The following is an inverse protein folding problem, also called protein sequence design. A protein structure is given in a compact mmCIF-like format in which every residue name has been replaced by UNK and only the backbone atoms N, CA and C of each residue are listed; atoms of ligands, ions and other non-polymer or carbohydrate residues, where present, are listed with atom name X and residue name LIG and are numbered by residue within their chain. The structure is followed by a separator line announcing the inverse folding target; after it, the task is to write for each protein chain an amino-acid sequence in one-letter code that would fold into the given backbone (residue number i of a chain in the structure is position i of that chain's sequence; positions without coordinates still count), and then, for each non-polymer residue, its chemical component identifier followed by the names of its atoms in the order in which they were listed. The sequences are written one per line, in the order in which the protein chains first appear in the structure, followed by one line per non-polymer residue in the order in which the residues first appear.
data_IF_441983599766
#
_entry.id   IF_441983599766
#
_cell.length_a   1.000
_cell.length_b   1.000
_cell.length_c   1.000
_cell.angle_alpha   90.00
_cell.angle_beta   90.00
_cell.angle_gamma   90.00
#
_symmetry.space_group_name_H-M   'P 1'
#
loop_
_entity.id
_entity.type
_entity.pdbx_description
1 polymer ?
#
# COMPACT_ATOMS: atom_id res chain seq x y z
N UNK A 1 -11.06 -13.32 -7.54
CA UNK A 1 -12.02 -12.34 -8.47
C UNK A 1 -11.99 -10.76 -7.82
N UNK A 2 -10.35 -10.43 -8.28
CA UNK A 2 -10.73 -8.82 -8.09
C UNK A 2 -11.77 -7.72 -8.09
N UNK A 3 -12.32 -7.66 -7.28
CA UNK A 3 -13.33 -6.40 -7.53
C UNK A 3 -12.24 -5.20 -7.49
N UNK A 4 -11.87 -4.49 -8.50
CA UNK A 4 -11.75 -3.18 -8.76
C UNK A 4 -13.41 -2.45 -8.58
N UNK A 5 -12.84 -1.49 -7.40
CA UNK A 5 -14.17 -0.69 -7.51
C UNK A 5 -14.57 0.09 -8.59
N UNK A 6 -15.58 0.34 -9.02
CA UNK A 6 -16.19 1.29 -10.32
C UNK A 6 -15.51 2.89 -10.46
N UNK A 7 -14.56 2.99 -10.32
CA UNK A 7 -13.90 4.67 -10.56
C UNK A 7 -13.45 4.14 -12.19
N UNK A 8 -13.91 4.67 -13.51
CA UNK A 8 -13.70 5.06 -14.48
C UNK A 8 -12.91 6.02 -14.82
N UNK A 9 -11.40 5.81 -14.29
CA UNK A 9 -10.16 6.64 -14.15
C UNK A 9 -9.41 6.50 -15.57
N UNK A 10 -8.40 7.23 -15.80
CA UNK A 10 -7.29 7.20 -16.58
C UNK A 10 -6.37 6.05 -15.93
N UNK A 11 -6.19 5.00 -16.49
CA UNK A 11 -5.44 4.13 -15.62
C UNK A 11 -4.38 4.04 -16.33
N UNK A 12 -2.87 3.71 -15.82
CA UNK A 12 -2.00 3.38 -16.53
C UNK A 12 -1.53 2.10 -15.66
N UNK A 13 -1.27 0.69 -16.42
CA UNK A 13 -0.84 -0.92 -16.30
C UNK A 13 0.21 -1.20 -17.01
N UNK A 14 1.30 -1.30 -15.98
CA UNK A 14 2.62 -1.35 -16.13
C UNK A 14 3.41 -2.64 -15.55
N UNK A 15 2.14 -3.01 -15.36
CA UNK A 15 2.22 -4.66 -14.95
C UNK A 15 3.33 -5.69 -15.39
N UNK A 16 4.05 -6.37 -14.62
CA UNK A 16 4.96 -7.50 -15.28
C UNK A 16 5.42 -6.95 -16.74
N UNK A 17 5.92 -5.52 -16.85
CA UNK A 17 6.35 -5.02 -17.72
C UNK A 17 8.28 -4.90 -17.88
N UNK A 18 8.53 -5.70 -17.03
CA UNK A 18 10.33 -5.81 -16.47
C UNK A 18 10.70 -4.18 -16.11
N UNK A 19 9.92 -3.54 -15.90
CA UNK A 19 10.66 -1.83 -15.52
C UNK A 19 11.46 -2.25 -13.88
N UNK A 20 12.51 -2.21 -14.21
CA UNK A 20 13.69 -1.85 -13.14
C UNK A 20 13.59 -0.33 -12.37
N UNK A 21 14.29 0.13 -11.48
CA UNK A 21 14.81 0.67 -11.03
C UNK A 21 14.84 2.18 -11.84
N UNK A 22 15.33 2.30 -13.08
CA UNK A 22 15.45 3.61 -14.28
C UNK A 22 14.72 3.51 -15.00
N UNK A 23 13.37 2.48 -15.08
CA UNK A 23 12.15 2.52 -15.89
C UNK A 23 11.15 3.21 -14.77
N UNK A 24 11.03 2.74 -13.82
CA UNK A 24 10.44 3.59 -12.87
C UNK A 24 11.03 5.38 -12.20
N UNK A 25 12.32 5.35 -12.30
CA UNK A 25 12.67 6.99 -12.33
C UNK A 25 11.73 7.54 -13.69
N UNK A 26 11.93 6.77 -14.77
CA UNK A 26 11.53 7.51 -16.49
C UNK A 26 9.93 7.76 -16.07
N UNK A 27 9.17 7.10 -15.43
CA UNK A 27 7.75 6.90 -15.52
C UNK A 27 7.38 8.12 -14.14
N UNK A 28 8.09 7.80 -13.01
CA UNK A 28 7.77 8.67 -11.67
C UNK A 28 8.15 10.59 -12.08
N UNK A 29 9.54 10.73 -12.96
CA UNK A 29 9.81 11.91 -13.78
C UNK A 29 8.83 12.75 -14.62
N UNK A 30 8.34 11.38 -15.68
CA UNK A 30 6.89 12.11 -16.35
C UNK A 30 5.92 12.19 -15.71
N UNK A 31 5.84 11.82 -14.65
CA UNK A 31 4.28 11.86 -14.09
C UNK A 31 4.51 13.30 -12.90
N UNK A 32 5.85 13.69 -12.20
CA UNK A 32 5.94 14.67 -11.79
C UNK A 32 6.48 15.96 -12.93
N UNK A 33 7.00 16.06 -13.92
CA UNK A 33 6.63 16.90 -15.01
C UNK A 33 5.49 17.27 -16.00
N UNK A 34 4.95 16.16 -16.11
CA UNK A 34 3.44 16.79 -16.15
C UNK A 34 2.38 15.68 -15.34
N UNK A 35 2.07 16.91 -14.12
CA UNK A 35 1.46 16.20 -13.14
C UNK A 35 -0.02 15.69 -14.05
N UNK A 36 -0.12 14.56 -13.92
CA UNK A 36 -1.06 14.12 -15.00
C UNK A 36 -2.23 13.69 -14.83
N UNK A 37 -3.48 14.02 -15.08
CA UNK A 37 -4.69 13.15 -14.37
C UNK A 37 -5.04 11.53 -14.25
N UNK A 38 -3.50 11.07 -14.43
CA UNK A 38 -3.69 9.63 -13.45
C UNK A 38 -4.06 9.25 -12.59
N UNK A 39 -5.04 8.46 -12.12
CA UNK A 39 -5.51 8.48 -10.99
C UNK A 39 -4.93 7.10 -10.33
N UNK A 40 -4.80 6.06 -11.68
CA UNK A 40 -4.51 4.68 -11.04
C UNK A 40 -2.72 4.32 -11.79
N UNK A 41 -1.87 3.74 -10.39
CA UNK A 41 -1.01 3.64 -11.37
C UNK A 41 -0.22 2.33 -10.75
N UNK A 42 -0.46 1.01 -11.64
CA UNK A 42 -0.11 -0.49 -11.54
C UNK A 42 1.36 -0.89 -11.83
N UNK A 43 2.26 -1.00 -10.97
CA UNK A 43 3.59 -1.20 -11.30
C UNK A 43 3.84 -2.63 -10.67
N UNK A 44 2.41 -3.54 -10.50
CA UNK A 44 2.84 -4.87 -9.59
C UNK A 44 3.89 -5.73 -10.53
N UNK A 45 4.37 -6.81 -10.27
CA UNK A 45 5.03 -7.30 -10.75
C UNK A 45 6.05 -7.13 -11.69
N UNK A 46 7.14 -6.09 -10.90
CA UNK A 46 8.27 -5.14 -11.68
C UNK A 46 9.68 -5.36 -10.49
N UNK A 47 10.91 -5.24 -11.09
CA UNK A 47 11.70 -4.70 -10.43
C UNK A 47 12.51 -3.53 -9.63
N UNK A 48 11.35 -3.02 -9.19
CA UNK A 48 11.74 -1.64 -9.09
C UNK A 48 12.91 -0.89 -8.24
N UNK A 49 13.25 -2.01 -7.23
CA UNK A 49 14.33 -1.94 -6.25
C UNK A 49 14.37 -0.40 -5.28
N UNK A 50 15.29 -0.55 -4.67
CA UNK A 50 14.80 0.55 -3.58
C UNK A 50 15.25 2.33 -3.52
N UNK A 51 15.77 2.50 -5.04
CA UNK A 51 16.04 3.63 -5.74
C UNK A 51 14.39 3.75 -6.78
N UNK A 52 13.94 2.78 -7.14
CA UNK A 52 12.21 2.90 -7.35
C UNK A 52 11.32 3.04 -6.44
N UNK A 53 11.41 2.78 -5.28
CA UNK A 53 10.55 3.19 -3.87
C UNK A 53 10.83 4.78 -3.60
N UNK A 54 12.34 4.87 -3.50
CA UNK A 54 12.25 6.52 -3.29
C UNK A 54 12.07 7.53 -4.29
N UNK A 55 11.73 7.21 -5.91
CA UNK A 55 11.07 7.51 -6.76
C UNK A 55 9.95 7.84 -6.64
N UNK A 56 9.11 6.82 -6.14
CA UNK A 56 8.23 7.03 -5.91
C UNK A 56 7.71 7.65 -4.78
N UNK A 57 8.33 7.56 -3.65
CA UNK A 57 7.86 8.16 -2.51
C UNK A 57 7.97 9.61 -2.64
N UNK A 58 8.84 10.31 -3.95
CA UNK A 58 8.84 11.87 -4.00
C UNK A 58 8.21 12.24 -4.94
N UNK A 59 7.28 11.51 -5.89
CA UNK A 59 6.36 11.26 -6.95
C UNK A 59 5.16 12.06 -5.81
N UNK A 60 4.78 10.74 -4.61
CA UNK A 60 3.68 10.78 -3.63
C UNK A 60 4.03 11.95 -2.95
N UNK A 61 5.10 12.94 -2.78
CA UNK A 61 5.71 13.50 -2.13
C UNK A 61 4.87 15.20 -2.97
N UNK A 62 4.61 15.32 -4.04
CA UNK A 62 4.56 15.98 -4.84
C UNK A 62 2.90 16.40 -4.63
N UNK A 63 2.66 18.18 -4.05
CA UNK A 63 1.47 18.07 -4.17
C UNK A 63 0.66 18.27 -5.30
N UNK A 64 0.86 18.65 -6.16
CA UNK A 64 0.71 18.10 -7.38
C UNK A 64 0.02 16.64 -8.10
N UNK A 65 0.46 15.89 -7.33
CA UNK A 65 -0.13 14.29 -7.54
C UNK A 65 -1.19 14.30 -7.13
N UNK A 66 -1.97 13.55 -8.00
CA UNK A 66 -3.61 13.25 -8.09
C UNK A 66 -3.23 11.61 -8.07
N UNK A 67 -2.90 10.53 -7.84
CA UNK A 67 -2.86 9.18 -7.72
C UNK A 67 -3.69 9.16 -6.21
N UNK A 68 -4.72 8.09 -6.77
CA UNK A 68 -5.78 7.53 -6.03
C UNK A 68 -5.88 6.31 -5.74
N UNK A 69 -4.92 5.46 -6.95
CA UNK A 69 -4.79 4.24 -6.69
C UNK A 69 -3.35 3.23 -7.25
N UNK A 70 -2.37 3.05 -6.07
CA UNK A 70 -1.36 2.73 -6.22
C UNK A 70 -1.53 1.08 -6.26
N UNK A 71 -0.72 0.10 -7.00
CA UNK A 71 -0.41 -1.55 -6.96
C UNK A 71 1.16 -1.76 -6.82
N UNK A 72 1.52 -2.41 -6.02
CA UNK A 72 2.41 -2.84 -6.11
C UNK A 72 2.99 -4.40 -5.90
N UNK A 73 1.83 -5.11 -6.28
CA UNK A 73 1.81 -6.27 -5.90
C UNK A 73 3.04 -6.99 -6.50
N UNK A 74 3.27 -8.13 -6.01
CA UNK A 74 4.26 -8.67 -6.80
C UNK A 74 3.91 -10.63 -6.05
N UNK A 75 4.51 -11.45 -7.35
CA UNK A 75 3.58 -12.65 -6.89
C UNK A 75 4.94 -13.52 -6.73
N UNK A 76 4.53 -14.11 -5.19
CA UNK A 76 5.92 -14.62 -4.36
C UNK A 76 6.28 -16.15 -5.05
N UNK A 77 5.95 -16.52 -6.05
CA UNK A 77 6.41 -18.05 -6.77
C UNK A 77 7.26 -17.53 -8.51
N UNK A 78 7.26 -15.82 -8.71
CA UNK A 78 8.17 -15.29 -9.77
C UNK A 78 9.59 -15.19 -9.35
N UNK A 79 10.32 -16.05 -9.78
CA UNK A 79 12.05 -16.10 -9.19
C UNK A 79 12.92 -14.55 -9.75
N UNK A 80 11.97 -13.47 -9.84
CA UNK A 80 12.64 -12.18 -10.25
C UNK A 80 12.15 -11.11 -9.75
N UNK A 81 10.78 -11.22 -9.26
CA UNK A 81 10.09 -9.52 -8.54
C UNK A 81 11.00 -9.43 -7.55
N UNK A 82 11.06 -8.39 -7.31
CA UNK A 82 12.16 -7.77 -5.85
C UNK A 82 10.86 -7.76 -5.14
N UNK A 83 10.79 -7.94 -4.06
CA UNK A 83 10.09 -7.57 -2.62
C UNK A 83 10.21 -6.06 -2.53
N UNK A 84 9.53 -5.55 -2.25
CA UNK A 84 9.77 -3.59 -1.24
C UNK A 84 10.04 -4.21 -0.11
N UNK A 85 11.45 -3.32 0.28
CA UNK A 85 12.52 -3.58 1.20
C UNK A 85 11.47 -2.92 2.62
N UNK A 86 11.97 -2.96 3.69
CA UNK A 86 11.34 -2.07 5.01
C UNK A 86 12.08 -1.05 4.73
N UNK A 87 13.34 -0.03 4.14
CA UNK A 87 13.67 0.85 3.73
C UNK A 87 12.37 1.75 2.54
N UNK A 88 12.11 0.73 1.55
CA UNK A 88 10.71 1.34 0.58
C UNK A 88 9.63 1.18 1.41
N UNK A 89 9.25 0.54 2.77
CA UNK A 89 8.37 0.69 3.17
C UNK A 89 8.19 2.09 4.10
N UNK A 90 9.86 2.54 4.58
CA UNK A 90 9.42 3.58 5.63
C UNK A 90 9.49 4.94 4.73
N UNK A 91 9.86 4.87 3.09
CA UNK A 91 9.98 5.67 2.20
C UNK A 91 8.16 6.13 1.88
N UNK A 92 7.48 4.98 1.50
CA UNK A 92 6.18 5.16 1.24
C UNK A 92 5.34 5.75 2.61
N UNK A 93 5.82 5.27 3.69
CA UNK A 93 5.19 5.58 4.89
C UNK A 93 5.46 7.24 5.36
N UNK A 94 6.56 7.84 4.74
CA UNK A 94 7.07 9.06 5.12
C UNK A 94 6.59 10.23 3.90
N UNK A 95 6.28 9.76 2.48
CA UNK A 95 5.70 10.19 1.45
C UNK A 95 4.13 10.48 1.78
N UNK A 96 3.54 9.48 2.48
CA UNK A 96 2.23 9.41 3.17
C UNK A 96 2.36 10.61 4.12
N UNK A 97 3.09 10.70 5.24
CA UNK A 97 2.82 11.45 5.96
C UNK A 97 3.46 13.27 5.94
N UNK A 98 4.10 12.92 4.74
CA UNK A 98 4.85 14.32 4.79
C UNK A 98 3.36 15.44 3.61
N UNK A 99 2.34 15.26 2.86
CA UNK A 99 1.77 15.61 2.23
C UNK A 99 0.18 15.29 2.47
N UNK A 100 -0.96 15.47 2.72
CA UNK A 100 -2.18 15.14 1.93
C UNK A 100 -2.39 14.29 0.75
N UNK A 101 -1.93 12.81 0.54
CA UNK A 101 -2.26 12.51 -0.41
C UNK A 101 -3.35 12.19 -0.62
N UNK A 102 -3.52 11.89 -2.41
CA UNK A 102 -4.89 11.96 -3.02
C UNK A 102 -5.15 10.21 -2.81
N UNK A 103 -4.42 9.24 -2.27
CA UNK A 103 -4.41 8.08 -2.23
C UNK A 103 -5.00 7.22 -1.57
N UNK A 104 -6.38 6.82 -2.20
CA UNK A 104 -6.82 6.34 -1.19
C UNK A 104 -7.07 4.32 -1.49
N UNK A 105 -6.28 4.01 -2.21
CA UNK A 105 -5.68 2.57 -2.21
C UNK A 105 -4.80 2.16 -2.88
N UNK A 106 -4.03 1.34 -1.97
CA UNK A 106 -2.31 0.95 -1.59
C UNK A 106 -2.43 -0.85 -1.82
N UNK A 107 -2.05 -0.95 -2.51
CA UNK A 107 -2.12 -2.34 -2.97
C UNK A 107 -0.64 -2.79 -3.14
N UNK A 108 0.00 -3.44 -1.62
CA UNK A 108 0.84 -4.06 -1.48
C UNK A 108 1.20 -5.93 -1.36
N UNK A 109 0.09 -6.24 -1.75
CA UNK A 109 -0.03 -7.90 -1.50
C UNK A 109 0.52 -8.47 -2.34
N UNK A 110 1.53 -9.72 -1.88
CA UNK A 110 2.38 -10.87 -1.93
C UNK A 110 3.96 -9.62 -1.98
N UNK A 111 3.83 -8.85 -1.53
CA UNK A 111 5.23 -8.74 -1.24
C UNK A 111 5.63 -9.14 0.49
N UNK A 112 6.94 -9.56 0.83
CA UNK A 112 7.28 -10.12 2.23
C UNK A 112 8.01 -8.70 2.87
N UNK A 113 6.97 -7.87 3.72
CA UNK A 113 7.31 -6.78 4.13
C UNK A 113 8.23 -6.96 5.64
N UNK A 114 7.99 -8.12 5.87
CA UNK A 114 8.70 -8.03 7.56
C UNK A 114 8.38 -7.60 8.41
N UNK A 115 8.62 -7.73 9.39
CA UNK A 115 7.78 -7.03 11.01
C UNK A 115 8.56 -5.65 11.16
N UNK A 116 9.29 -5.33 10.52
CA UNK A 116 10.19 -3.84 10.34
C UNK A 116 9.07 -2.83 9.25
N UNK A 117 9.31 -3.76 8.43
CA UNK A 117 8.22 -2.82 7.04
C UNK A 117 6.79 -2.75 7.59
N UNK A 118 6.38 -3.72 7.55
CA UNK A 118 5.00 -3.55 8.51
C UNK A 118 4.67 -2.68 9.84
N UNK A 119 5.25 -2.43 10.44
CA UNK A 119 5.47 -1.74 11.69
C UNK A 119 5.94 0.16 10.52
N UNK A 120 6.60 -0.40 10.19
CA UNK A 120 7.15 1.25 9.22
C UNK A 120 5.07 2.07 8.24
N UNK A 121 4.51 0.88 7.53
CA UNK A 121 3.03 0.74 7.10
C UNK A 121 1.97 1.19 8.55
N UNK A 122 2.43 0.62 9.51
CA UNK A 122 1.24 0.69 10.76
C UNK A 122 1.30 2.39 10.78
N UNK A 123 2.56 3.11 10.64
CA UNK A 123 2.93 4.63 10.80
C UNK A 123 1.91 5.21 10.61
N UNK A 124 1.38 5.40 9.24
CA UNK A 124 0.29 5.38 8.44
C UNK A 124 -0.66 5.74 8.98
N UNK A 125 -1.20 5.38 9.82
CA UNK A 125 -2.46 5.60 10.61
C UNK A 125 -2.35 5.87 11.49
N UNK A 126 -1.32 6.53 12.38
CA UNK A 126 -1.05 7.18 13.24
C UNK A 126 -1.36 9.08 13.05
N UNK A 127 -1.07 9.28 11.20
CA UNK A 127 -1.45 10.52 11.07
C UNK A 127 -2.67 10.41 10.71
N UNK A 128 -3.74 12.05 11.22
CA UNK A 128 -4.94 12.08 10.92
C UNK A 128 -4.83 12.36 9.94
N UNK A 129 -3.86 12.88 9.17
CA UNK A 129 -3.96 13.42 7.58
C UNK A 129 -4.08 12.01 6.43
N UNK A 130 -3.83 10.78 6.99
CA UNK A 130 -3.99 9.89 6.06
C UNK A 130 -5.01 9.58 5.39
N UNK A 131 -5.22 9.49 3.97
CA UNK A 131 -6.41 9.40 3.18
C UNK A 131 -6.82 7.79 2.56
N UNK A 132 -5.88 7.03 3.17
CA UNK A 132 -5.89 5.56 2.75
C UNK A 132 -7.29 5.12 2.89
N UNK A 133 -8.06 4.33 2.40
CA UNK A 133 -9.24 3.23 2.43
C UNK A 133 -9.14 2.15 2.56
N UNK A 134 -8.24 2.07 1.60
CA UNK A 134 -8.26 0.51 0.85
C UNK A 134 -7.08 0.31 1.53
N UNK A 135 -6.30 -0.97 2.15
CA UNK A 135 -5.44 -1.54 2.16
C UNK A 135 -5.22 -2.70 1.95
N UNK A 136 -4.14 -3.34 0.78
CA UNK A 136 -4.00 -4.98 0.10
C UNK A 136 -2.75 -5.36 1.20
N UNK A 137 -2.46 -6.40 2.11
CA UNK A 137 -1.16 -6.51 2.70
C UNK A 137 -1.23 -8.14 2.27
N UNK A 138 -0.04 -8.48 1.93
CA UNK A 138 0.33 -10.21 2.13
C UNK A 138 -0.17 -10.93 3.55
N UNK A 139 -0.29 -12.06 3.61
CA UNK A 139 -0.81 -13.14 4.40
C UNK A 139 0.12 -12.90 6.17
N UNK A 140 1.46 -13.30 6.00
CA UNK A 140 2.30 -12.87 7.15
C UNK A 140 1.84 -11.32 7.36
N UNK A 141 1.99 -10.41 6.48
CA UNK A 141 2.03 -8.71 7.17
C UNK A 141 0.95 -8.19 7.61
N UNK A 142 -0.38 -8.90 6.94
CA UNK A 142 -1.64 -8.26 7.12
C UNK A 142 -1.83 -8.45 9.29
N UNK A 143 -1.61 -9.67 9.42
CA UNK A 143 -2.06 -10.30 10.88
C UNK A 143 -0.86 -9.40 11.65
N UNK A 144 0.54 -9.43 11.35
CA UNK A 144 1.25 -8.10 12.11
C UNK A 144 0.49 -6.87 12.41
N UNK A 145 0.41 -6.44 11.41
CA UNK A 145 -0.71 -5.11 10.69
C UNK A 145 -1.34 -4.65 11.88
N UNK A 146 -2.65 -5.90 12.35
CA UNK A 146 -3.58 -5.70 12.80
C UNK A 146 -3.27 -5.70 14.22
N UNK A 147 -1.92 -6.52 14.96
CA UNK A 147 -1.42 -6.45 16.13
C UNK A 147 -0.84 -5.02 16.71
N UNK A 148 -0.25 -4.65 15.08
CA UNK A 148 0.51 -3.09 15.07
C UNK A 148 -0.59 -1.86 15.79
N UNK A 149 -2.06 -2.15 15.41
CA UNK A 149 -2.70 -0.79 15.37
C UNK A 149 -3.91 -1.02 16.77
N UNK A 150 -4.22 -2.38 16.98
CA UNK A 150 -5.13 -2.47 18.55
C UNK A 150 -4.71 -1.30 19.14
N UNK A 151 -6.06 -0.78 19.73
CA UNK A 151 -5.87 0.33 20.88
C UNK A 151 -4.96 2.00 20.24
N UNK A 152 -4.46 1.73 18.80
CA UNK A 152 -3.85 2.94 18.49
C UNK A 152 -4.69 3.95 17.79
N UNK A 153 -6.07 4.15 17.99
CA UNK A 153 -7.40 4.92 17.89
C UNK A 153 -7.29 4.24 15.89
N UNK A 154 -8.56 3.16 15.98
CA UNK A 154 -8.28 2.14 14.71
C UNK A 154 -9.19 3.17 13.28
N UNK A 155 -8.92 4.30 12.97
CA UNK A 155 -8.91 4.32 11.49
C UNK A 155 -9.93 4.88 10.83
N UNK A 156 -9.49 5.63 9.63
CA UNK A 156 -10.32 6.16 8.12
C UNK A 156 -10.13 4.87 7.44
N UNK A 157 -9.73 3.66 7.72
CA UNK A 157 -9.39 2.54 6.91
C UNK A 157 -11.02 1.40 6.56
N UNK A 158 -11.28 1.25 5.52
CA UNK A 158 -13.10 0.48 5.27
C UNK A 158 -12.69 -0.65 5.06
N UNK A 159 -11.84 -1.00 4.13
CA UNK A 159 -11.31 -2.34 3.36
C UNK A 159 -10.67 -2.72 3.73
N UNK A 160 -10.27 -3.77 4.72
CA UNK A 160 -8.86 -4.58 4.60
C UNK A 160 -8.88 -6.05 4.20
N UNK A 161 -7.95 -6.27 3.34
CA UNK A 161 -7.96 -7.83 2.93
C UNK A 161 -7.29 -8.93 3.61
N UNK A 162 -7.56 -10.06 4.27
CA UNK A 162 -7.50 -11.16 5.58
C UNK A 162 -7.30 -12.41 4.17
N UNK A 163 -8.18 -12.35 3.32
CA UNK A 163 -8.61 -13.43 2.66
C UNK A 163 -7.46 -14.90 2.23
N UNK A 164 -5.96 -14.42 2.66
CA UNK A 164 -5.15 -15.43 2.28
C UNK A 164 -4.94 -16.07 3.98
N UNK A 165 -4.94 -15.09 4.55
CA UNK A 165 -4.72 -15.44 6.25
C UNK A 165 -4.87 -16.85 7.05
N UNK A 166 -4.28 -17.67 7.42
CA UNK A 166 -4.62 -18.52 8.71
C UNK A 166 -5.16 -17.82 9.87
N UNK A 167 -6.24 -18.09 10.02
CA UNK A 167 -6.45 -17.20 11.50
C UNK A 167 -6.81 -18.30 12.33
N UNK A 168 -5.89 -18.42 13.20
CA UNK A 168 -6.01 -18.86 14.44
C UNK A 168 -6.78 -17.93 15.14
N UNK A 169 -6.99 -18.86 16.75
CA UNK A 169 -8.04 -18.47 17.85
C UNK A 169 -6.95 -16.75 18.22
N UNK A 170 -5.76 -17.23 18.61
CA UNK A 170 -4.99 -16.21 18.83
C UNK A 170 -5.23 -14.95 18.08
N UNK A 171 -5.35 -14.94 16.76
CA UNK A 171 -5.63 -13.69 15.84
C UNK A 171 -6.94 -13.60 15.52
N UNK A 172 -7.72 -14.73 15.95
CA UNK A 172 -9.15 -13.87 15.92
C UNK A 172 -9.82 -12.82 16.56
N UNK A 173 -9.22 -13.54 17.70
CA UNK A 173 -9.91 -12.69 19.45
C UNK A 173 -8.59 -11.09 19.31
N UNK A 174 -7.28 -10.81 18.47
CA UNK A 174 -6.94 -9.64 17.89
C UNK A 174 -7.89 -8.95 17.21
N UNK A 175 -8.35 -9.54 15.55
CA UNK A 175 -9.31 -8.72 15.03
C UNK A 175 -10.46 -8.80 15.57
N UNK A 176 -10.71 -9.41 16.77
CA UNK A 176 -12.17 -8.99 17.35
C UNK A 176 -12.21 -7.71 18.29
N UNK A 177 -10.81 -7.68 19.41
CA UNK A 177 -10.43 -6.61 19.86
C UNK A 177 -10.68 -5.31 18.89
N UNK A 178 -9.98 -5.76 17.57
CA UNK A 178 -9.50 -4.59 16.30
C UNK A 178 -11.36 -4.10 16.05
N UNK A 179 -12.24 -5.08 15.86
CA UNK A 179 -13.32 -4.63 15.45
C UNK A 179 -14.32 -4.05 16.44
N UNK A 180 -14.27 -4.12 17.35
CA UNK A 180 -14.70 -3.91 18.92
C UNK A 180 -14.74 -2.60 19.70
N UNK A 181 -13.15 -1.83 18.98
CA UNK A 181 -12.47 -0.61 18.92
C UNK A 181 -13.55 0.50 18.46
N UNK A 182 -13.88 1.65 19.66
CA UNK A 182 -15.33 2.45 19.23
C UNK A 182 -14.34 3.48 17.78
N UNK A 183 -13.40 3.51 17.14
CA UNK A 183 -12.90 4.18 15.90
C UNK A 183 -12.69 3.80 15.55
N UNK A 184 -12.95 2.19 15.40
CA UNK A 184 -12.71 0.86 13.64
C UNK A 184 -14.36 1.46 12.88
N UNK A 185 -13.51 1.92 11.90
CA UNK A 185 -14.12 2.49 10.49
C UNK A 185 -14.32 0.95 9.89
N UNK A 186 -13.80 0.27 9.92
CA UNK A 186 -13.79 -1.12 9.16
C UNK A 186 -15.31 -1.34 8.57
N UNK A 187 -15.46 -1.91 7.24
CA UNK A 187 -16.83 -1.82 7.10
C UNK A 187 -16.79 -3.71 5.91
N UNK A 188 -15.37 -3.52 5.50
CA UNK A 188 -15.44 -4.85 4.63
C UNK A 188 -14.41 -5.35 5.21
N UNK A 189 -14.04 -7.02 5.33
CA UNK A 189 -12.56 -7.68 6.15
C UNK A 189 -12.78 -8.58 4.62
N UNK A 190 -11.87 -8.51 4.07
CA UNK A 190 -12.06 -9.80 3.63
C UNK A 190 -11.10 -10.68 3.29
#
# INVERSE_FOLDING_TARGET
MFYFLLFSFPQYRLRGCDITEEGCSAVTSALKSNPSHLRELDLSVNKLGDSGFENLGDLLKNPQCKLEILALCVFSFMFNCISITAEGCATLASAFNSNPSNLIELDLSGNKLENSGVTEISTLLTNSQCTIQILRLGFDEACQYVTGIVGKNPLLLRELNLSECELEDTRVNQIAALLQDKHCKLNTLM
#
